data_IF_581523715619
#
_entry.id   IF_581523715619
#
_cell.length_a   1.000
_cell.length_b   1.000
_cell.length_c   1.000
_cell.angle_alpha   90.00
_cell.angle_beta   90.00
_cell.angle_gamma   90.00
#
_symmetry.space_group_name_H-M   'P 1'
#
loop_
_entity.id
_entity.type
_entity.pdbx_description
1 polymer ?
#
# COMPACT_ATOMS: atom_id res chain seq x y z
N UNK A 1 4.28 -5.72 -18.01
CA UNK A 1 4.86 -6.78 -18.23
C UNK A 1 4.51 -8.17 -17.48
N UNK A 2 4.77 -8.05 -15.63
CA UNK A 2 4.41 -8.47 -15.25
C UNK A 2 3.47 -9.49 -15.51
N UNK A 3 1.89 -8.27 -15.35
CA UNK A 3 0.49 -9.08 -15.48
C UNK A 3 0.47 -9.98 -16.28
N UNK A 4 1.23 -9.63 -18.18
CA UNK A 4 1.13 -10.42 -18.98
C UNK A 4 1.95 -11.49 -19.08
N UNK A 5 2.78 -11.76 -18.52
CA UNK A 5 3.64 -13.21 -18.29
C UNK A 5 3.26 -13.80 -17.30
N UNK A 6 2.99 -13.49 -15.81
CA UNK A 6 2.54 -14.37 -14.92
C UNK A 6 0.88 -14.49 -15.10
N UNK A 7 -0.03 -13.66 -15.34
CA UNK A 7 -1.20 -13.96 -15.09
C UNK A 7 -2.16 -13.97 -14.22
N UNK A 8 -1.59 -13.02 -12.69
CA UNK A 8 -2.34 -13.54 -11.34
C UNK A 8 -3.96 -13.33 -11.35
N UNK A 9 -4.19 -13.99 -10.83
CA UNK A 9 -5.69 -14.26 -10.60
C UNK A 9 -6.04 -12.99 -9.27
N UNK A 10 -5.10 -13.02 -8.50
CA UNK A 10 -5.43 -12.11 -7.15
C UNK A 10 -3.85 -10.78 -7.12
N UNK A 11 -4.23 -10.07 -6.58
CA UNK A 11 -2.91 -9.14 -6.03
C UNK A 11 -2.91 -8.63 -4.93
N UNK A 12 -1.74 -8.87 -4.43
CA UNK A 12 -1.55 -8.40 -2.99
C UNK A 12 -0.41 -7.58 -3.23
N UNK A 13 -0.99 -6.15 -2.57
CA UNK A 13 0.14 -4.86 -2.85
C UNK A 13 0.54 -4.26 -1.11
N UNK A 14 1.57 -4.93 -0.86
CA UNK A 14 2.72 -3.96 0.38
C UNK A 14 2.66 -2.22 0.37
N UNK A 15 1.82 -1.53 0.67
CA UNK A 15 2.12 -0.13 0.50
C UNK A 15 3.10 0.53 1.59
N UNK A 16 3.96 0.33 1.92
CA UNK A 16 5.19 0.40 2.69
C UNK A 16 5.34 2.27 2.56
N UNK A 17 4.89 2.91 3.77
CA UNK A 17 5.30 4.20 3.86
C UNK A 17 6.88 4.69 4.04
N UNK A 18 7.94 3.73 4.15
CA UNK A 18 9.22 4.43 4.49
C UNK A 18 9.85 4.97 2.74
N UNK A 19 9.35 4.61 1.95
CA UNK A 19 9.47 5.04 0.88
C UNK A 19 9.44 6.59 0.47
N UNK A 20 8.70 7.36 1.38
CA UNK A 20 8.20 8.76 1.52
C UNK A 20 9.23 9.59 2.13
N UNK A 21 9.28 10.50 1.08
CA UNK A 21 10.02 11.77 1.35
C UNK A 21 9.72 12.18 2.76
N UNK A 22 11.41 12.44 3.90
CA UNK A 22 11.70 12.72 4.83
C UNK A 22 10.80 11.24 5.61
N UNK A 23 11.10 10.15 5.79
CA UNK A 23 10.77 9.07 6.55
C UNK A 23 12.29 9.15 7.51
N UNK A 24 12.47 8.13 8.29
CA UNK A 24 13.51 8.23 9.37
C UNK A 24 14.11 7.56 9.25
N UNK A 25 14.13 6.41 8.23
CA UNK A 25 14.45 5.08 7.84
C UNK A 25 14.71 4.80 6.06
N UNK A 26 13.67 5.56 5.77
CA UNK A 26 13.69 5.56 4.70
C UNK A 26 15.09 6.64 4.01
N UNK A 27 15.52 6.14 2.65
CA UNK A 27 16.18 7.82 1.83
C UNK A 27 15.69 7.91 0.59
N UNK A 28 14.60 7.87 0.40
CA UNK A 28 13.77 7.90 -1.40
C UNK A 28 12.99 9.55 -0.89
N UNK A 29 12.63 9.45 -2.15
CA UNK A 29 11.99 11.80 -2.07
C UNK A 29 10.69 11.02 -2.42
N UNK A 30 9.83 10.18 -2.61
CA UNK A 30 8.04 10.00 -3.26
C UNK A 30 7.64 11.05 -2.17
N UNK A 31 6.55 11.89 -3.02
CA UNK A 31 5.17 12.42 -2.35
C UNK A 31 4.00 11.27 -2.04
N UNK A 32 3.04 11.32 -1.46
CA UNK A 32 2.11 11.20 -1.33
C UNK A 32 1.08 10.73 -2.60
N UNK A 33 1.10 11.58 -3.83
CA UNK A 33 1.07 11.37 -5.20
C UNK A 33 1.86 10.58 -6.06
N UNK A 34 3.00 10.55 -5.80
CA UNK A 34 3.78 9.78 -6.20
C UNK A 34 3.84 8.09 -6.12
N UNK A 35 3.58 8.08 -4.32
CA UNK A 35 3.30 6.70 -3.78
C UNK A 35 1.72 6.08 -4.47
N UNK A 36 1.03 7.03 -4.35
CA UNK A 36 -0.18 6.78 -4.44
C UNK A 36 -0.77 5.96 -6.13
N UNK A 37 0.19 6.46 -6.42
CA UNK A 37 0.32 6.41 -8.46
C UNK A 37 0.56 4.71 -8.93
N UNK A 38 0.91 4.71 -7.62
CA UNK A 38 1.44 2.67 -7.77
C UNK A 38 0.20 1.90 -7.16
N UNK A 39 -0.48 2.53 -6.41
CA UNK A 39 -2.05 2.02 -5.92
C UNK A 39 -3.35 2.08 -7.23
N UNK A 40 -3.40 3.20 -7.66
CA UNK A 40 -4.33 3.39 -8.49
C UNK A 40 -4.07 2.54 -10.24
N UNK A 41 -2.86 2.52 -10.32
CA UNK A 41 -2.07 1.91 -11.56
C UNK A 41 -2.44 0.36 -11.07
N UNK A 42 -2.39 -0.10 -10.04
CA UNK A 42 -2.52 -1.42 -9.32
C UNK A 42 -4.14 -1.58 -9.40
N UNK A 43 -4.45 -0.64 -8.87
CA UNK A 43 -6.22 -1.11 -9.09
C UNK A 43 -6.95 -0.75 -10.07
N UNK A 44 -6.33 -0.04 -11.07
CA UNK A 44 -7.12 -0.40 -12.45
C UNK A 44 -6.51 -1.37 -13.66
N UNK A 45 -6.09 -2.63 -12.82
CA UNK A 45 -6.15 -4.02 -13.54
C UNK A 45 -6.79 -4.57 -12.94
N UNK A 46 -8.27 -4.24 -12.50
CA UNK A 46 -9.86 -4.86 -12.23
C UNK A 46 -9.16 -6.53 -11.61
N UNK A 47 -8.47 -6.82 -11.20
CA UNK A 47 -8.26 -7.96 -10.04
C UNK A 47 -9.07 -7.65 -8.92
N UNK A 48 -8.92 -8.95 -8.13
CA UNK A 48 -9.04 -8.72 -6.60
C UNK A 48 -7.62 -8.50 -6.11
N UNK A 49 -7.64 -7.56 -5.22
CA UNK A 49 -6.84 -6.66 -4.46
C UNK A 49 -6.58 -6.60 -3.45
N UNK A 50 -5.68 -7.04 -2.29
CA UNK A 50 -5.24 -6.82 -0.81
C UNK A 50 -4.35 -5.78 -1.01
N UNK A 51 -4.72 -4.50 -0.22
CA UNK A 51 -4.08 -3.64 0.12
C UNK A 51 -3.43 -3.65 1.69
N UNK A 52 -2.42 -3.93 1.73
CA UNK A 52 -1.79 -3.60 2.89
C UNK A 52 -1.04 -2.85 3.49
N UNK A 53 -0.50 -2.51 4.88
CA UNK A 53 0.83 -1.48 5.21
C UNK A 53 1.85 -1.95 5.21
N UNK A 54 2.71 -2.29 6.05
CA UNK A 54 4.23 -2.39 6.34
C UNK A 54 4.98 -1.02 7.26
N UNK A 55 6.66 -0.96 6.64
CA UNK A 55 7.31 -0.20 6.89
C UNK A 55 6.41 1.57 6.95
N UNK A 56 7.65 2.38 7.54
CA UNK A 56 6.82 3.69 7.87
C UNK A 56 7.56 4.36 8.96
N UNK A 57 8.09 5.29 9.51
CA UNK A 57 8.76 5.61 10.69
C UNK A 57 8.56 7.18 10.30
N UNK A 58 8.68 8.15 9.89
CA UNK A 58 7.62 9.23 10.19
C UNK A 58 6.43 8.88 10.18
N UNK A 59 5.32 8.83 11.37
CA UNK A 59 4.22 8.11 11.75
C UNK A 59 3.12 8.90 11.05
N UNK A 60 3.13 10.19 11.12
CA UNK A 60 2.54 11.29 10.43
C UNK A 60 2.11 11.69 9.03
N UNK A 61 3.63 11.05 7.99
CA UNK A 61 3.57 10.96 6.73
C UNK A 61 2.66 9.36 6.26
N UNK A 62 2.85 8.29 7.37
CA UNK A 62 2.00 7.09 7.06
C UNK A 62 0.86 7.55 7.39
N UNK A 63 0.85 8.18 8.34
CA UNK A 63 -1.02 8.06 8.16
C UNK A 63 -1.35 9.07 6.78
N UNK A 64 -0.90 10.01 6.72
CA UNK A 64 -1.35 10.41 5.42
C UNK A 64 -1.50 9.59 3.98
N UNK A 65 -0.63 8.61 3.88
CA UNK A 65 0.00 7.89 3.17
C UNK A 65 -1.41 7.01 2.80
N UNK A 66 -1.40 6.44 3.86
CA UNK A 66 -2.46 5.37 3.82
C UNK A 66 -3.93 6.12 3.99
N UNK A 67 -4.44 7.21 4.43
CA UNK A 67 -5.35 7.83 4.37
C UNK A 67 -5.47 8.40 2.59
N UNK A 68 -4.56 8.57 2.38
CA UNK A 68 -4.72 8.81 0.60
C UNK A 68 -5.18 7.56 -0.16
N UNK A 69 -4.13 6.63 0.22
CA UNK A 69 -4.29 4.90 -0.67
C UNK A 69 -5.65 4.52 -0.37
N UNK A 70 -6.39 4.75 0.96
CA UNK A 70 -7.98 4.10 0.89
C UNK A 70 -8.75 5.48 0.27
N UNK A 71 -8.94 6.79 0.09
CA UNK A 71 -9.25 7.25 -0.82
C UNK A 71 -9.34 6.99 -2.24
N UNK A 72 -8.39 6.86 -2.55
CA UNK A 72 -8.04 5.93 -3.93
C UNK A 72 -8.10 4.64 -4.14
N UNK A 73 -8.14 4.06 -3.07
CA UNK A 73 -9.05 2.57 -3.57
C UNK A 73 -10.78 2.60 -3.42
N UNK A 74 -11.03 3.66 -2.90
CA UNK A 74 -12.73 3.84 -2.64
C UNK A 74 -13.17 5.16 -3.97
N UNK A 75 -12.10 5.41 -4.89
CA UNK A 75 -12.32 6.39 -5.79
C UNK A 75 -13.22 7.53 -5.72
N UNK A 76 -12.84 8.51 -4.05
CA UNK A 76 -12.72 9.13 -3.82
C UNK A 76 -11.51 10.28 -3.30
N UNK A 77 -12.18 11.66 -3.83
CA UNK A 77 -11.35 12.45 -3.88
C UNK A 77 -11.51 13.17 -2.37
N UNK A 78 -10.43 13.32 -1.84
CA UNK A 78 -10.51 14.32 -0.78
C UNK A 78 -9.56 15.23 -0.47
N UNK A 79 -9.85 15.96 0.69
CA UNK A 79 -9.73 17.56 0.92
C UNK A 79 -7.75 17.49 0.96
N UNK A 80 -6.92 18.60 0.54
CA UNK A 80 -5.63 18.42 1.03
C UNK A 80 -5.78 19.08 2.68
N UNK A 81 -7.10 19.79 3.02
CA UNK A 81 -7.14 20.27 4.34
C UNK A 81 -7.43 19.08 5.31
N UNK A 82 -6.45 19.02 6.19
CA UNK A 82 -6.37 17.82 7.22
C UNK A 82 -8.10 18.04 8.38
N UNK A 83 -8.94 17.43 7.90
CA UNK A 83 -9.87 17.56 9.15
C UNK A 83 -9.91 17.24 10.19
N UNK A 84 -10.48 18.27 11.52
CA UNK A 84 -10.36 17.93 13.09
C UNK A 84 -10.67 16.66 13.25
N UNK A 85 -9.27 16.24 14.28
CA UNK A 85 -9.07 14.75 14.74
C UNK A 85 -8.37 14.31 16.27
N UNK A 86 -8.70 13.79 17.17
CA UNK A 86 -7.84 13.56 18.08
C UNK A 86 -6.38 13.67 18.15
N UNK A 87 -5.78 13.77 17.12
CA UNK A 87 -4.16 13.41 16.85
C UNK A 87 -3.87 14.98 15.80
N UNK A 88 -5.05 16.12 15.68
CA UNK A 88 -4.85 17.24 14.58
C UNK A 88 -3.24 18.25 14.55
N UNK A 89 -3.21 18.04 16.20
CA UNK A 89 -1.25 18.87 16.66
C UNK A 89 -0.34 17.95 16.01
N UNK A 90 -0.47 16.69 15.43
CA UNK A 90 0.72 16.23 15.17
C UNK A 90 0.79 16.87 13.92
N UNK A 91 -0.02 17.36 13.16
CA UNK A 91 -0.04 17.60 11.70
C UNK A 91 0.57 19.10 11.34
N UNK A 92 0.74 20.06 12.36
CA UNK A 92 1.07 21.30 12.60
C UNK A 92 2.89 21.23 11.56
N UNK A 93 3.33 22.68 11.17
CA UNK A 93 2.55 23.97 11.41
C UNK A 93 1.14 23.65 10.10
N UNK A 94 1.76 23.00 9.15
CA UNK A 94 0.27 23.29 7.86
C UNK A 94 -0.60 22.81 7.81
N UNK A 95 -0.83 21.69 8.62
CA UNK A 95 -2.40 20.75 8.90
C UNK A 95 -2.82 20.55 7.34
N UNK A 96 -1.73 19.91 6.62
CA UNK A 96 -2.08 19.54 5.54
C UNK A 96 -1.94 17.85 5.04
N UNK A 97 -2.74 17.19 4.26
CA UNK A 97 -2.79 15.84 3.95
C UNK A 97 -1.69 15.87 2.96
N UNK A 98 -0.86 16.63 1.83
CA UNK A 98 0.28 16.71 0.76
C UNK A 98 1.67 16.99 1.65
N UNK A 99 2.30 15.94 1.14
CA UNK A 99 3.87 16.37 1.61
C UNK A 99 4.47 16.40 0.40
N UNK A 100 5.64 17.64 0.25
CA UNK A 100 6.32 18.40 -0.56
C UNK A 100 7.62 17.22 -0.71
N UNK A 101 8.15 17.26 -1.91
CA UNK A 101 9.96 16.59 -1.79
C UNK A 101 10.65 17.15 -1.01
N UNK A 102 11.69 16.84 -0.67
CA UNK A 102 12.86 17.81 -0.24
C UNK A 102 13.94 18.32 -1.13
N UNK A 103 14.72 18.78 -1.64
CA UNK A 103 16.15 19.28 -2.21
C UNK A 103 17.14 17.90 -2.45
N UNK A 104 16.76 16.44 -1.85
CA UNK A 104 17.47 15.31 -2.03
C UNK A 104 17.69 14.73 -3.57
N UNK A 105 19.20 14.80 -3.74
CA UNK A 105 19.37 14.82 -5.22
C UNK A 105 19.04 13.49 -5.70
N UNK A 106 18.37 13.42 -7.13
CA UNK A 106 18.03 11.92 -7.13
C UNK A 106 19.12 11.54 -8.00
N UNK A 107 20.21 10.24 -7.59
CA UNK A 107 21.29 9.42 -7.77
C UNK A 107 20.97 8.04 -8.51
N UNK A 108 19.38 7.98 -9.24
CA UNK A 108 19.12 7.15 -10.00
C UNK A 108 19.08 7.50 -11.49
N UNK A 109 20.32 7.62 -12.12
CA UNK A 109 20.19 8.12 -13.64
C UNK A 109 19.46 7.47 -14.50
N UNK A 110 18.96 8.16 -15.60
CA UNK A 110 17.89 7.19 -16.51
C UNK A 110 18.85 6.11 -16.87
N UNK A 111 20.21 6.34 -17.53
CA UNK A 111 20.77 5.11 -18.00
C UNK A 111 20.88 3.98 -16.87
N UNK A 112 20.91 3.95 -16.36
CA UNK A 112 21.09 3.73 -14.67
C UNK A 112 19.36 2.55 -14.26
N UNK A 113 18.70 3.16 -14.12
CA UNK A 113 17.19 2.47 -14.74
C UNK A 113 16.84 1.91 -15.45
N UNK A 114 17.51 2.20 -16.78
CA UNK A 114 17.22 1.62 -18.49
C UNK A 114 17.85 0.02 -18.07
N UNK A 115 19.35 -0.07 -17.76
CA UNK A 115 20.18 -0.59 -17.77
C UNK A 115 19.26 -1.97 -16.44
N UNK A 116 18.76 -1.67 -15.65
CA UNK A 116 17.64 -2.53 -14.32
C UNK A 116 16.52 -2.65 -15.23
N UNK A 117 16.10 -2.07 -15.52
CA UNK A 117 14.33 -2.62 -16.21
C UNK A 117 14.79 -3.32 -17.51
N UNK A 118 16.00 -3.53 -18.77
CA UNK A 118 16.56 -4.28 -19.29
C UNK A 118 17.01 -6.00 -18.74
N UNK A 119 17.18 -5.45 -18.13
CA UNK A 119 17.69 -7.05 -17.19
C UNK A 119 16.31 -7.59 -16.44
N UNK A 120 15.40 -6.76 -16.22
CA UNK A 120 14.28 -7.58 -15.73
C UNK A 120 13.21 -7.64 -16.86
N UNK A 121 13.12 -7.45 -17.59
CA UNK A 121 12.51 -8.11 -18.93
C UNK A 121 12.96 -8.86 -19.10
N UNK A 122 14.61 -9.24 -19.39
CA UNK A 122 14.55 -10.49 -20.07
C UNK A 122 14.49 -11.86 -19.07
N UNK A 123 14.88 -11.92 -17.60
CA UNK A 123 14.33 -12.16 -16.51
C UNK A 123 12.66 -12.84 -16.87
N UNK A 124 12.05 -11.53 -16.89
CA UNK A 124 10.62 -11.96 -17.31
C UNK A 124 10.29 -13.05 -18.60
N UNK A 125 10.74 -13.09 -19.85
CA UNK A 125 10.76 -13.52 -20.72
C UNK A 125 11.14 -15.38 -20.35
N UNK A 126 11.70 -15.81 -19.74
CA UNK A 126 12.11 -16.86 -19.10
C UNK A 126 11.34 -17.27 -18.52
N UNK A 127 10.49 -16.86 -17.81
CA UNK A 127 9.13 -17.29 -16.98
C UNK A 127 7.96 -18.22 -17.70
N UNK A 128 7.80 -19.57 -17.56
CA UNK A 128 6.94 -19.82 -18.25
C UNK A 128 5.55 -19.68 -17.73
N UNK A 129 4.83 -19.48 -18.84
CA UNK A 129 3.51 -19.27 -18.45
C UNK A 129 2.58 -20.46 -17.57
N UNK A 130 2.34 -20.14 -16.26
CA UNK A 130 1.51 -20.83 -15.71
C UNK A 130 0.10 -20.84 -16.09
N UNK A 131 -0.49 -21.67 -16.46
CA UNK A 131 -2.20 -21.70 -16.71
C UNK A 131 -2.63 -21.13 -15.39
N UNK A 132 -3.37 -19.97 -15.22
CA UNK A 132 -3.98 -19.83 -13.62
C UNK A 132 -4.78 -20.95 -12.74
N UNK A 133 -4.69 -21.11 -11.92
CA UNK A 133 -4.96 -21.97 -10.36
C UNK A 133 -6.61 -21.40 -10.62
N UNK A 134 -7.37 -22.28 -10.66
CA UNK A 134 -8.72 -22.01 -10.56
C UNK A 134 -8.85 -21.60 -9.35
N UNK A 135 -9.96 -20.45 -8.87
CA UNK A 135 -9.87 -20.09 -8.02
C UNK A 135 -11.32 -20.81 -7.87
N UNK A 136 -11.20 -21.35 -6.46
CA UNK A 136 -12.26 -22.41 -5.61
C UNK A 136 -13.06 -21.24 -4.70
N UNK A 137 -14.42 -21.30 -4.81
CA UNK A 137 -15.20 -20.11 -3.68
C UNK A 137 -15.06 -21.17 -2.76
N UNK A 138 -14.92 -20.74 -1.79
CA UNK A 138 -14.58 -21.13 0.15
C UNK A 138 -16.45 -21.43 0.21
N UNK A 139 -16.88 -22.60 0.51
CA UNK A 139 -18.24 -23.17 0.99
C UNK A 139 -18.60 -22.60 1.62
N UNK A 140 -20.10 -21.84 1.61
CA UNK A 140 -20.77 -21.04 2.92
C UNK A 140 -20.28 -21.31 4.22
N UNK A 141 -20.38 -22.94 4.61
CA UNK A 141 -20.24 -23.26 5.83
C UNK A 141 -19.42 -23.18 6.61
N UNK A 142 -18.12 -22.39 5.88
CA UNK A 142 -16.32 -22.36 6.54
C UNK A 142 -16.67 -20.84 7.06
N UNK A 143 -17.17 -20.26 7.76
CA UNK A 143 -17.46 -18.57 8.23
C UNK A 143 -18.36 -19.10 9.46
N UNK A 144 -18.65 -19.77 9.87
CA UNK A 144 -19.81 -20.30 11.19
C UNK A 144 -18.92 -18.93 12.51
N UNK A 145 -19.26 -17.67 12.16
CA UNK A 145 -18.81 -16.87 12.51
C UNK A 145 -19.45 -15.97 14.21
N UNK A 146 -19.97 -17.44 14.43
CA UNK A 146 -20.55 -17.51 15.53
C UNK A 146 -20.13 -18.42 16.78
N UNK A 147 -18.60 -18.73 17.03
CA UNK A 147 -18.25 -19.50 17.70
C UNK A 147 -17.82 -18.45 18.71
N UNK A 148 -18.58 -18.12 20.31
CA UNK A 148 -17.91 -17.95 21.60
C UNK A 148 -17.23 -16.88 21.58
N UNK A 149 -17.79 -15.79 22.18
CA UNK A 149 -17.20 -14.75 23.07
C UNK A 149 -17.47 -16.20 24.50
N UNK A 150 -16.71 -16.70 24.96
CA UNK A 150 -17.21 -16.98 25.98
C UNK A 150 -16.31 -16.00 27.33
N UNK A 151 -17.68 -15.13 27.62
CA UNK A 151 -17.75 -14.33 28.84
C UNK A 151 -16.96 -15.13 29.72
N UNK A 152 -15.89 -14.56 30.59
CA UNK A 152 -15.14 -15.15 31.43
C UNK A 152 -15.84 -14.38 32.87
N UNK A 153 -16.89 -15.07 33.19
CA UNK A 153 -17.55 -14.91 34.33
C UNK A 153 -16.00 -15.32 35.57
N UNK A 154 -15.42 -14.85 36.16
CA UNK A 154 -14.75 -14.73 37.33
C UNK A 154 -15.85 -15.41 38.59
N UNK A 155 -16.36 -16.32 38.96
CA UNK A 155 -16.86 -16.60 40.05
C UNK A 155 -15.51 -16.82 40.34
N UNK A 156 -15.20 -15.68 41.64
CA UNK A 156 -14.31 -16.23 42.90
C UNK A 156 -14.70 -16.55 44.02
N UNK A 157 -14.59 -17.78 44.51
CA UNK A 157 -14.74 -18.21 45.62
C UNK A 157 -13.31 -18.63 46.36
N UNK A 158 -12.65 -18.01 47.27
CA UNK A 158 -12.54 -17.84 48.88
C UNK A 158 -12.41 -16.39 49.15
#
# INVERSE_FOLDING_TARGET
>A
KVMETYQPNAIVLQCGADSLTGDRLGCFNLTLKGHGKCVEFIKNLNLPLLLLGGGGYTIRNVARAWTNETAIALDQEISNDLPYNDYFEYYGPDFKLNINPSNMPNQNSAEYLDKIKIKLFDNLRMIPHVPGVQMQSIPDDFMDVDRGVDEDKDSNPN
#
